data_IF_005328541941
#
_entry.id   IF_005328541941
#
_cell.length_a   1.000
_cell.length_b   1.000
_cell.length_c   1.000
_cell.angle_alpha   90.00
_cell.angle_beta   90.00
_cell.angle_gamma   90.00
#
_symmetry.space_group_name_H-M   'P 1'
#
loop_
_entity.id
_entity.type
_entity.pdbx_description
1 polymer ?
#
# COMPACT_ATOMS: atom_id res chain seq x y z
N UNK A 1 -39.91 -9.77 50.87
CA UNK A 1 -40.72 -9.65 49.97
C UNK A 1 -39.74 -8.39 49.12
N UNK A 2 -40.82 -8.19 47.89
CA UNK A 2 -40.68 -7.49 46.52
C UNK A 2 -39.72 -6.27 46.75
N UNK A 3 -38.98 -5.90 46.21
CA UNK A 3 -38.20 -4.96 46.31
C UNK A 3 -36.99 -4.25 45.12
N UNK A 4 -37.44 -5.06 43.95
CA UNK A 4 -36.63 -4.77 42.47
C UNK A 4 -37.14 -4.11 41.40
N UNK A 5 -38.70 -3.48 41.72
CA UNK A 5 -38.74 -2.43 40.64
C UNK A 5 -38.71 -0.87 41.22
N UNK A 6 -37.62 -0.76 40.83
CA UNK A 6 -37.23 0.62 40.19
C UNK A 6 -36.41 1.05 39.14
N UNK A 7 -35.23 0.60 38.78
CA UNK A 7 -34.09 0.85 37.78
C UNK A 7 -33.95 -0.15 37.04
N UNK A 8 -35.42 -0.13 35.75
CA UNK A 8 -35.88 -1.33 34.94
C UNK A 8 -35.81 -0.14 33.76
N UNK A 9 -35.84 1.06 33.19
CA UNK A 9 -36.48 1.67 32.50
C UNK A 9 -35.04 2.78 31.80
N UNK A 10 -33.71 2.27 32.16
CA UNK A 10 -32.58 3.01 31.05
C UNK A 10 -31.83 2.00 30.43
N UNK A 11 -32.43 0.61 29.95
CA UNK A 11 -32.04 -0.24 29.35
C UNK A 11 -32.22 -0.37 27.90
N UNK A 12 -33.23 0.30 27.75
CA UNK A 12 -34.13 0.73 26.45
C UNK A 12 -33.65 1.74 25.65
N UNK A 13 -32.81 2.24 25.07
CA UNK A 13 -32.68 3.45 24.29
C UNK A 13 -31.27 2.91 23.09
N UNK A 14 -30.70 2.20 22.78
CA UNK A 14 -29.62 2.11 21.94
C UNK A 14 -29.39 0.75 21.02
N UNK A 15 -30.72 0.61 20.61
CA UNK A 15 -30.62 -0.61 19.36
C UNK A 15 -30.76 -0.48 17.92
N UNK A 16 -30.13 0.91 16.75
CA UNK A 16 -30.16 1.41 15.84
C UNK A 16 -29.62 0.19 14.87
N UNK A 17 -29.67 -0.68 14.20
CA UNK A 17 -29.16 -1.30 12.67
C UNK A 17 -29.18 -0.17 11.36
N UNK A 18 -28.56 -0.44 10.85
CA UNK A 18 -27.28 -1.30 10.32
C UNK A 18 -26.69 -0.65 8.71
N UNK A 19 -25.09 -1.36 9.05
CA UNK A 19 -24.46 -1.21 8.01
C UNK A 19 -24.84 -0.94 6.45
N UNK A 20 -23.66 -0.25 5.76
CA UNK A 20 -23.67 -0.10 4.16
C UNK A 20 -22.78 1.25 3.85
N UNK A 21 -21.82 1.07 3.17
CA UNK A 21 -20.73 0.08 2.54
C UNK A 21 -19.60 1.02 2.31
N UNK A 22 -18.41 -0.18 2.31
CA UNK A 22 -17.34 0.30 1.71
C UNK A 22 -16.57 -0.08 0.79
N UNK A 23 -16.49 0.61 -0.10
CA UNK A 23 -15.73 -0.11 -1.63
C UNK A 23 -14.39 0.24 -1.48
N UNK A 24 -13.48 -1.18 -1.45
CA UNK A 24 -12.32 -0.80 -1.39
C UNK A 24 -11.73 -1.64 -3.07
N UNK A 25 -11.73 -0.73 -4.25
CA UNK A 25 -11.30 -1.10 -5.08
C UNK A 25 -10.00 -2.10 -5.24
N UNK A 26 -9.99 -3.47 -5.46
CA UNK A 26 -8.89 -4.15 -5.94
C UNK A 26 -8.49 -4.77 -7.30
N UNK A 27 -7.42 -4.21 -7.82
CA UNK A 27 -7.09 -3.87 -9.10
C UNK A 27 -6.30 -5.57 -9.14
N UNK A 28 -7.27 -6.43 -9.86
CA UNK A 28 -6.77 -7.94 -10.05
C UNK A 28 -6.09 -8.01 -11.33
N UNK A 29 -4.80 -7.63 -12.02
CA UNK A 29 -4.01 -7.94 -12.56
C UNK A 29 -4.04 -9.71 -13.15
N UNK A 30 -4.88 -9.68 -14.04
CA UNK A 30 -4.41 -11.47 -15.02
C UNK A 30 -4.55 -11.50 -16.36
N UNK A 31 -3.67 -11.37 -16.39
CA UNK A 31 -3.17 -11.38 -18.36
C UNK A 31 -3.32 -13.34 -18.37
N UNK A 32 -3.95 -13.67 -19.65
CA UNK A 32 -3.82 -14.96 -20.22
C UNK A 32 -4.88 -14.76 -21.30
N UNK A 33 -4.17 -14.53 -23.33
CA UNK A 33 -4.64 -15.67 -23.69
C UNK A 33 -6.25 -16.10 -24.39
N UNK A 34 -5.36 -15.93 -26.08
CA UNK A 34 -6.75 -16.90 -26.76
C UNK A 34 -7.84 -16.51 -26.92
N UNK A 35 -8.11 -16.01 -28.41
CA UNK A 35 -8.78 -16.35 -29.73
C UNK A 35 -10.06 -17.34 -29.98
N UNK A 36 -10.50 -16.68 -30.76
CA UNK A 36 -11.50 -17.41 -31.80
C UNK A 36 -13.12 -18.58 -31.80
N UNK A 37 -13.54 -17.45 -32.66
CA UNK A 37 -14.43 -18.60 -33.11
C UNK A 37 -16.25 -19.01 -32.50
N UNK A 38 -17.19 -18.97 -33.43
CA UNK A 38 -18.33 -18.94 -33.74
C UNK A 38 -19.07 -19.94 -34.74
N UNK A 39 -20.11 -19.74 -35.24
CA UNK A 39 -21.50 -19.41 -35.08
C UNK A 39 -22.60 -20.50 -34.63
N UNK A 40 -24.08 -19.71 -34.82
CA UNK A 40 -25.00 -20.72 -34.88
C UNK A 40 -26.04 -21.49 -33.67
N UNK A 41 -27.50 -21.20 -33.16
CA UNK A 41 -28.23 -20.86 -34.40
C UNK A 41 -29.73 -20.11 -33.11
N UNK A 42 -30.63 -19.98 -33.78
CA UNK A 42 -31.96 -19.31 -33.49
C UNK A 42 -32.45 -20.21 -32.68
N UNK A 43 -33.88 -19.60 -31.67
CA UNK A 43 -34.82 -18.42 -31.39
C UNK A 43 -35.70 -18.37 -30.26
N UNK A 44 -36.37 -17.02 -30.72
CA UNK A 44 -37.66 -16.97 -29.93
C UNK A 44 -38.03 -17.11 -28.15
N UNK A 45 -38.13 -16.07 -27.70
CA UNK A 45 -39.70 -15.20 -28.26
C UNK A 45 -39.87 -13.78 -28.29
N UNK A 46 -40.38 -12.88 -28.27
CA UNK A 46 -40.77 -11.55 -28.37
C UNK A 46 -42.10 -11.56 -27.21
N UNK A 47 -42.84 -10.47 -26.47
CA UNK A 47 -42.22 -9.42 -26.33
C UNK A 47 -43.05 -8.75 -25.12
N UNK A 48 -42.85 -7.35 -24.36
CA UNK A 48 -42.43 -6.47 -24.84
C UNK A 48 -42.02 -5.40 -23.40
N UNK A 49 -41.40 -4.73 -23.57
CA UNK A 49 -40.45 -3.26 -22.95
C UNK A 49 -40.02 -1.90 -23.83
N UNK A 50 -40.62 -0.80 -24.03
CA UNK A 50 -40.55 0.34 -24.62
C UNK A 50 -40.05 1.58 -23.91
N UNK A 51 -38.70 1.64 -24.03
CA UNK A 51 -38.32 2.96 -23.20
C UNK A 51 -38.41 4.01 -24.74
N UNK A 52 -38.88 5.15 -24.06
CA UNK A 52 -38.83 6.65 -25.15
C UNK A 52 -38.19 7.39 -25.44
N UNK A 53 -37.72 7.37 -26.63
CA UNK A 53 -36.61 8.35 -27.04
C UNK A 53 -36.93 9.84 -26.71
N UNK A 54 -36.28 10.51 -25.77
CA UNK A 54 -36.24 11.62 -25.80
C UNK A 54 -34.98 12.50 -25.54
N UNK A 55 -34.12 12.22 -26.92
CA UNK A 55 -32.66 12.37 -27.21
C UNK A 55 -32.38 14.07 -27.11
N UNK A 56 -31.85 14.20 -26.25
CA UNK A 56 -31.39 15.74 -25.89
C UNK A 56 -29.95 15.59 -25.50
N UNK A 57 -28.96 15.57 -26.63
CA UNK A 57 -27.36 15.86 -26.31
C UNK A 57 -27.27 17.05 -25.54
N UNK A 58 -26.42 16.61 -24.48
CA UNK A 58 -25.83 18.49 -24.05
C UNK A 58 -25.10 19.61 -24.71
N UNK A 59 -24.80 19.26 -25.57
CA UNK A 59 -23.98 19.70 -26.64
C UNK A 59 -24.79 21.52 -27.19
N UNK A 60 -26.20 20.90 -27.24
CA UNK A 60 -26.84 22.03 -27.62
C UNK A 60 -26.96 23.61 -26.10
N UNK A 61 -26.87 22.52 -24.82
CA UNK A 61 -26.87 23.75 -23.92
C UNK A 61 -25.16 24.40 -23.48
N UNK A 62 -24.14 23.54 -24.46
CA UNK A 62 -22.45 24.20 -24.43
C UNK A 62 -22.66 25.15 -25.37
N UNK A 63 -23.34 25.34 -26.27
CA UNK A 63 -23.88 26.21 -27.41
C UNK A 63 -24.25 27.04 -27.21
N UNK A 64 -25.52 27.50 -26.15
CA UNK A 64 -26.28 28.40 -25.72
C UNK A 64 -25.09 29.47 -24.86
N UNK A 65 -24.76 28.73 -23.88
CA UNK A 65 -23.47 29.45 -23.50
C UNK A 65 -22.58 30.27 -23.51
N UNK A 66 -22.19 29.87 -25.15
CA UNK A 66 -21.19 30.65 -26.04
C UNK A 66 -19.46 29.40 -25.53
N UNK A 67 -19.77 28.59 -24.79
CA UNK A 67 -18.11 27.80 -24.69
C UNK A 67 -17.88 27.15 -25.70
N UNK A 68 -17.54 27.67 -27.03
CA UNK A 68 -16.34 26.75 -27.77
C UNK A 68 -15.35 26.32 -27.59
N UNK A 69 -15.24 25.38 -27.70
CA UNK A 69 -14.15 24.76 -27.63
C UNK A 69 -12.94 24.34 -28.68
N UNK A 70 -13.14 25.44 -29.76
CA UNK A 70 -11.82 25.94 -30.37
C UNK A 70 -10.95 27.08 -29.96
N UNK A 71 -9.88 26.90 -29.74
CA UNK A 71 -9.07 27.94 -29.05
C UNK A 71 -7.88 28.00 -30.33
N UNK A 72 -7.75 28.85 -31.10
CA UNK A 72 -6.07 28.86 -32.06
C UNK A 72 -5.25 29.10 -31.06
N UNK A 73 -4.47 28.69 -31.13
CA UNK A 73 -3.39 29.01 -30.52
C UNK A 73 -2.18 29.87 -31.87
N UNK A 74 -2.40 30.83 -31.54
CA UNK A 74 -1.38 32.27 -31.74
C UNK A 74 0.37 32.09 -31.25
N UNK A 75 0.95 31.33 -31.62
CA UNK A 75 2.88 31.66 -31.52
C UNK A 75 3.18 32.44 -31.42
N UNK A 76 3.41 33.67 -30.24
CA UNK A 76 4.43 34.52 -30.51
C UNK A 76 4.95 34.82 -29.91
N UNK A 77 6.53 34.65 -30.01
CA UNK A 77 8.01 34.06 -29.17
C UNK A 77 8.34 35.88 -28.48
N UNK A 78 8.14 35.38 -27.53
CA UNK A 78 8.99 36.74 -26.23
C UNK A 78 8.40 35.84 -25.48
N UNK A 79 10.17 35.69 -24.63
CA UNK A 79 10.31 34.82 -23.58
C UNK A 79 10.76 35.87 -22.06
N UNK A 80 8.72 36.57 -21.59
CA UNK A 80 9.06 37.14 -20.53
C UNK A 80 9.45 36.60 -18.92
N UNK A 81 10.49 36.83 -18.78
CA UNK A 81 11.53 36.20 -17.29
C UNK A 81 10.85 36.94 -16.15
N UNK A 82 9.98 35.56 -15.30
CA UNK A 82 9.12 35.50 -14.38
C UNK A 82 10.11 35.66 -13.34
N UNK A 83 9.92 36.74 -12.29
CA UNK A 83 10.82 37.57 -11.21
C UNK A 83 10.94 36.30 -10.00
N UNK A 84 10.14 35.05 -10.44
CA UNK A 84 10.95 33.93 -9.18
C UNK A 84 11.46 32.63 -9.58
N UNK A 85 12.22 32.79 -10.46
CA UNK A 85 13.25 32.53 -11.49
C UNK A 85 14.69 32.50 -10.91
N UNK A 86 15.01 31.29 -10.35
CA UNK A 86 16.58 31.52 -9.69
C UNK A 86 17.58 31.70 -10.50
N UNK A 87 18.28 33.16 -10.87
CA UNK A 87 19.48 33.32 -11.94
C UNK A 87 20.70 32.31 -11.54
N UNK A 88 20.37 31.75 -12.01
CA UNK A 88 21.58 30.91 -11.51
C UNK A 88 22.25 29.71 -12.71
N UNK A 89 21.64 30.14 -14.11
CA UNK A 89 21.35 29.33 -15.56
C UNK A 89 21.99 30.14 -16.77
N UNK A 90 22.85 31.22 -16.96
CA UNK A 90 23.85 31.42 -18.02
C UNK A 90 24.89 31.62 -17.81
N UNK A 91 26.17 31.05 -18.13
CA UNK A 91 27.65 30.87 -17.47
C UNK A 91 28.24 29.45 -17.86
N UNK A 92 29.11 29.74 -19.09
CA UNK A 92 30.61 28.33 -18.69
C UNK A 92 29.20 26.92 -18.89
N UNK A 93 30.34 26.05 -19.31
CA UNK A 93 30.23 24.46 -19.20
C UNK A 93 29.11 24.16 -18.34
N UNK A 94 28.07 23.87 -17.95
CA UNK A 94 27.50 22.31 -17.68
C UNK A 94 27.92 20.74 -17.67
N UNK A 95 29.06 21.37 -16.70
CA UNK A 95 29.27 19.81 -16.49
C UNK A 95 28.06 19.47 -15.60
N UNK A 96 27.23 17.74 -15.99
CA UNK A 96 26.13 17.40 -15.41
C UNK A 96 27.17 16.70 -13.80
N UNK A 97 27.17 17.21 -12.63
CA UNK A 97 27.54 17.28 -11.47
C UNK A 97 26.02 16.05 -11.31
N UNK A 98 26.51 14.69 -11.88
CA UNK A 98 25.78 13.80 -11.09
C UNK A 98 26.03 13.87 -10.10
N UNK A 99 25.47 14.36 -8.96
CA UNK A 99 25.38 14.90 -7.26
C UNK A 99 26.00 13.49 -7.10
N UNK A 100 27.00 13.20 -6.41
CA UNK A 100 27.49 12.10 -6.29
C UNK A 100 27.08 10.92 -4.86
N UNK A 101 25.89 10.75 -5.31
CA UNK A 101 25.20 10.30 -4.16
C UNK A 101 26.40 9.21 -3.29
N UNK A 102 26.63 9.24 -1.95
CA UNK A 102 28.03 8.56 -1.69
C UNK A 102 26.98 6.74 -1.14
N UNK A 103 27.63 6.15 -1.89
CA UNK A 103 27.30 4.89 -2.83
C UNK A 103 27.28 4.19 -0.74
N UNK A 104 25.83 3.57 -0.34
CA UNK A 104 25.87 3.52 1.14
C UNK A 104 26.21 2.77 1.53
N UNK A 105 27.15 2.05 1.95
CA UNK A 105 27.58 1.04 2.90
C UNK A 105 27.07 0.05 3.20
N UNK A 106 25.95 0.75 3.92
CA UNK A 106 24.77 0.14 4.97
C UNK A 106 23.42 -0.08 4.11
N UNK A 107 22.81 -0.96 3.46
CA UNK A 107 21.61 -1.28 3.41
C UNK A 107 20.57 -1.59 4.79
N UNK A 108 19.49 -1.00 4.38
CA UNK A 108 18.28 -1.53 5.40
C UNK A 108 17.11 -2.38 4.54
N UNK A 109 16.46 -3.01 5.39
CA UNK A 109 15.11 -3.39 5.01
C UNK A 109 14.23 -3.67 6.52
N UNK A 110 12.85 -3.26 6.59
CA UNK A 110 12.02 -2.98 7.84
C UNK A 110 10.60 -3.64 7.45
N UNK A 111 10.49 -4.69 7.94
CA UNK A 111 8.68 -5.29 8.43
C UNK A 111 8.45 -4.85 9.27
N UNK A 112 7.49 -3.55 9.11
CA UNK A 112 6.17 -3.16 9.65
C UNK A 112 4.74 -4.09 10.19
N UNK A 113 4.27 -3.93 11.15
CA UNK A 113 3.24 -4.31 11.63
C UNK A 113 3.41 -6.26 11.87
N UNK A 114 4.73 -6.53 11.95
CA UNK A 114 4.25 -8.12 12.64
C UNK A 114 3.49 -8.23 14.08
N UNK A 115 2.44 -8.74 13.85
CA UNK A 115 2.05 -9.66 14.42
C UNK A 115 2.44 -10.81 15.74
N UNK A 116 3.87 -10.32 16.40
CA UNK A 116 4.47 -10.85 17.15
C UNK A 116 4.77 -10.24 18.26
N UNK A 117 4.78 -11.11 19.56
CA UNK A 117 5.62 -10.06 20.89
C UNK A 117 7.09 -9.53 20.18
N UNK A 118 7.32 -8.43 20.64
CA UNK A 118 8.75 -7.93 20.06
C UNK A 118 10.06 -8.56 20.98
N UNK A 119 9.88 -9.08 22.33
CA UNK A 119 10.73 -10.02 22.88
C UNK A 119 10.40 -11.36 22.48
N UNK A 120 9.90 -12.33 22.04
CA UNK A 120 9.68 -13.17 21.33
C UNK A 120 10.73 -13.38 19.52
N UNK A 121 10.68 -12.08 18.96
CA UNK A 121 11.51 -11.85 17.84
C UNK A 121 12.56 -11.51 18.06
N UNK A 122 13.03 -10.37 19.18
CA UNK A 122 13.94 -10.05 19.64
C UNK A 122 15.19 -11.19 20.08
N UNK A 123 15.22 -12.42 20.23
CA UNK A 123 15.30 -13.76 20.81
C UNK A 123 16.28 -14.20 18.89
N UNK A 124 15.31 -14.59 18.37
CA UNK A 124 15.78 -15.16 17.53
C UNK A 124 16.85 -14.30 16.72
N UNK A 125 16.29 -12.48 16.50
CA UNK A 125 17.20 -11.57 15.68
C UNK A 125 18.34 -10.90 16.49
N UNK A 126 18.48 -11.33 18.19
CA UNK A 126 19.47 -11.39 18.22
C UNK A 126 20.84 -12.31 18.13
N UNK A 127 20.52 -13.68 17.68
CA UNK A 127 21.10 -14.89 17.71
C UNK A 127 21.68 -14.73 16.00
N UNK A 128 21.11 -14.25 15.04
CA UNK A 128 21.36 -13.46 14.02
C UNK A 128 22.76 -12.64 13.78
N UNK A 129 23.08 -11.61 14.93
CA UNK A 129 23.81 -10.66 14.68
C UNK A 129 25.01 -10.88 14.39
N UNK A 130 26.15 -10.09 13.80
CA UNK A 130 27.19 -10.31 13.11
C UNK A 130 27.49 -11.96 12.74
N UNK A 131 26.50 -12.17 11.91
CA UNK A 131 26.73 -13.48 11.09
C UNK A 131 27.01 -12.91 9.52
N UNK A 132 27.37 -13.71 8.71
CA UNK A 132 27.26 -13.54 7.64
C UNK A 132 25.59 -13.93 7.04
N UNK A 133 25.36 -12.74 6.12
CA UNK A 133 23.80 -13.55 5.40
C UNK A 133 23.50 -14.99 5.19
N UNK A 134 24.32 -15.84 4.96
CA UNK A 134 24.07 -17.21 3.94
C UNK A 134 24.00 -17.89 5.65
N UNK A 135 24.94 -18.04 6.49
CA UNK A 135 24.97 -18.43 7.62
C UNK A 135 23.16 -18.22 8.13
N UNK A 136 23.32 -17.23 8.06
CA UNK A 136 21.92 -16.54 9.10
C UNK A 136 20.68 -16.95 8.11
N UNK A 137 20.55 -17.69 7.22
CA UNK A 137 19.72 -18.13 6.29
C UNK A 137 19.02 -19.40 6.58
N UNK A 138 20.86 -20.02 6.50
CA UNK A 138 20.58 -21.78 6.52
C UNK A 138 19.76 -21.76 8.21
N UNK A 139 20.60 -20.71 9.27
CA UNK A 139 20.37 -21.23 10.59
C UNK A 139 19.11 -20.95 11.09
N UNK A 140 18.44 -19.62 10.14
CA UNK A 140 16.76 -19.15 10.61
C UNK A 140 15.88 -20.74 10.09
N UNK A 141 16.21 -21.49 9.01
CA UNK A 141 15.53 -22.36 8.27
C UNK A 141 15.45 -23.34 9.28
N UNK A 142 16.55 -23.96 10.06
CA UNK A 142 16.47 -25.21 10.83
C UNK A 142 16.30 -24.43 12.04
N UNK A 143 15.81 -23.25 12.70
CA UNK A 143 15.22 -22.77 13.99
C UNK A 143 13.83 -22.91 14.46
N UNK A 144 13.55 -24.14 15.17
CA UNK A 144 12.00 -24.39 15.49
C UNK A 144 11.11 -22.90 16.01
N UNK A 145 11.51 -22.03 16.63
CA UNK A 145 11.25 -20.71 16.58
C UNK A 145 10.30 -20.12 15.33
N UNK A 146 8.79 -19.99 15.50
CA UNK A 146 8.10 -19.44 14.69
C UNK A 146 8.60 -17.61 14.04
N UNK A 147 9.31 -17.24 14.75
CA UNK A 147 10.03 -15.94 14.69
C UNK A 147 11.14 -16.17 14.00
N UNK A 148 11.68 -17.20 13.45
CA UNK A 148 12.44 -17.22 12.30
C UNK A 148 11.49 -16.92 11.16
N UNK A 149 10.53 -17.56 10.46
CA UNK A 149 10.30 -17.44 9.66
C UNK A 149 9.70 -15.62 9.29
N UNK A 150 9.59 -14.57 10.30
CA UNK A 150 9.17 -13.82 9.80
C UNK A 150 10.59 -12.98 10.30
N UNK A 151 11.75 -13.39 10.51
CA UNK A 151 12.90 -12.90 10.25
C UNK A 151 14.05 -13.18 9.31
N UNK A 152 13.92 -14.39 8.62
CA UNK A 152 14.38 -15.08 7.00
C UNK A 152 13.85 -14.07 6.30
N UNK A 153 12.76 -13.57 6.36
CA UNK A 153 11.55 -12.80 4.89
C UNK A 153 12.46 -11.90 5.03
N UNK A 154 13.00 -10.34 6.03
CA UNK A 154 13.48 -9.67 6.50
C UNK A 154 14.92 -9.57 5.76
N UNK A 155 15.34 -11.00 6.22
CA UNK A 155 16.70 -10.73 5.86
C UNK A 155 17.56 -11.44 4.27
N UNK A 156 16.14 -11.88 3.70
CA UNK A 156 16.20 -12.41 2.50
C UNK A 156 15.87 -10.99 1.33
N UNK A 157 14.78 -10.26 2.16
CA UNK A 157 14.35 -8.69 1.70
C UNK A 157 15.63 -7.77 1.50
N UNK A 158 16.19 -7.62 2.68
CA UNK A 158 17.55 -7.28 2.81
C UNK A 158 18.89 -7.59 1.54
N UNK A 159 18.95 -8.94 1.61
CA UNK A 159 19.98 -9.39 0.55
C UNK A 159 19.61 -8.92 -0.94
N UNK A 160 18.10 -9.21 -1.26
CA UNK A 160 17.37 -8.44 -2.55
C UNK A 160 17.84 -6.64 -2.93
N UNK A 161 17.52 -6.23 -1.68
CA UNK A 161 18.05 -4.68 -2.28
C UNK A 161 19.33 -4.30 -1.96
N UNK A 162 20.52 -5.44 -1.14
CA UNK A 162 21.56 -4.97 -1.14
C UNK A 162 22.12 -5.11 -2.98
N UNK A 163 21.65 -6.59 -3.20
CA UNK A 163 22.29 -6.72 -4.83
C UNK A 163 21.50 -5.88 -6.03
N UNK A 164 20.41 -5.74 -5.80
CA UNK A 164 19.68 -4.60 -6.92
C UNK A 164 19.55 -3.28 -7.07
N UNK A 165 19.61 -2.79 -5.64
CA UNK A 165 19.47 -1.62 -5.74
C UNK A 165 20.56 -0.75 -5.33
N UNK A 166 21.41 -1.54 -4.66
CA UNK A 166 23.03 -1.02 -4.28
C UNK A 166 24.27 -1.82 -4.86
N UNK A 167 24.03 -2.61 -5.82
CA UNK A 167 25.10 -3.42 -6.28
C UNK A 167 26.16 -3.65 -5.70
N UNK A 168 25.87 -4.56 -4.63
CA UNK A 168 26.85 -5.34 -3.61
C UNK A 168 26.93 -6.45 -3.50
N UNK A 169 28.16 -7.45 -3.72
CA UNK A 169 28.27 -8.88 -3.38
C UNK A 169 27.03 -9.08 -2.65
N UNK A 170 26.55 -10.33 -3.04
CA UNK A 170 25.93 -10.87 -1.56
C UNK A 170 26.36 -11.88 -0.94
N UNK A 171 27.53 -12.81 -1.22
CA UNK A 171 28.67 -13.37 -0.88
C UNK A 171 29.28 -12.68 0.53
N UNK A 172 29.56 -11.09 0.46
CA UNK A 172 30.42 -10.27 1.04
C UNK A 172 29.30 -9.68 2.07
N UNK A 173 27.99 -10.52 2.28
CA UNK A 173 26.87 -9.40 3.24
C UNK A 173 27.37 -10.27 4.76
N UNK A 174 26.98 -9.30 5.25
CA UNK A 174 27.12 -9.42 7.04
C UNK A 174 25.93 -9.01 7.77
N UNK A 175 25.30 -9.57 8.90
CA UNK A 175 24.27 -8.76 9.62
C UNK A 175 24.70 -7.95 10.63
N UNK A 176 25.14 -6.46 10.54
CA UNK A 176 25.63 -5.34 11.00
C UNK A 176 24.23 -4.93 12.30
N UNK A 177 23.55 -4.66 12.15
CA UNK A 177 22.48 -4.80 13.36
C UNK A 177 20.93 -5.21 12.66
N UNK A 178 20.40 -5.48 13.68
CA UNK A 178 19.01 -6.86 13.50
C UNK A 178 18.56 -6.08 15.11
N UNK A 179 17.32 -5.33 15.09
CA UNK A 179 16.58 -4.34 16.43
C UNK A 179 15.28 -4.93 15.99
N UNK A 180 14.05 -4.94 17.12
CA UNK A 180 12.93 -5.27 17.06
C UNK A 180 12.25 -4.25 18.08
N UNK A 181 11.32 -2.85 17.30
CA UNK A 181 11.12 -2.41 17.80
C UNK A 181 9.58 -2.81 18.31
N UNK A 182 8.91 -1.62 19.44
CA UNK A 182 7.73 -1.81 19.87
C UNK A 182 6.58 -1.39 18.79
N UNK A 183 5.58 -2.19 18.43
CA UNK A 183 4.37 -1.53 17.36
C UNK A 183 3.23 -1.53 17.82
N UNK A 184 2.12 -0.80 17.20
CA UNK A 184 0.87 -0.43 17.08
C UNK A 184 0.49 -2.13 18.29
N UNK A 185 0.05 -1.96 19.11
CA UNK A 185 -1.06 -2.95 19.43
C UNK A 185 -2.30 -2.57 20.44
N UNK A 186 -3.94 -3.64 20.06
CA UNK A 186 -4.47 -2.70 21.07
C UNK A 186 -5.13 -3.32 22.29
N UNK A 187 -5.31 -2.64 23.45
CA UNK A 187 -5.51 -3.11 24.50
C UNK A 187 -7.00 -4.05 24.60
N UNK A 188 -6.93 -5.38 25.20
CA UNK A 188 -8.13 -5.70 25.67
C UNK A 188 -8.49 -5.98 26.74
N UNK A 189 -9.60 -6.02 27.32
CA UNK A 189 -10.23 -6.24 28.55
C UNK A 189 -10.45 -8.05 28.59
N UNK A 190 -9.43 -8.05 30.29
CA UNK A 190 -9.63 -9.65 30.49
C UNK A 190 -10.46 -9.74 31.66
N UNK A 191 -11.26 -11.00 31.68
CA UNK A 191 -11.99 -10.84 32.78
C UNK A 191 -11.36 -12.33 33.62
N UNK A 192 -11.57 -12.69 35.08
CA UNK A 192 -11.27 -13.00 35.56
C UNK A 192 -12.47 -13.43 37.21
N UNK A 193 -11.98 -14.37 37.39
CA UNK A 193 -13.03 -14.68 38.55
C UNK A 193 -13.17 -13.82 39.64
N UNK A 194 -14.36 -13.90 40.60
CA UNK A 194 -14.73 -13.17 41.28
C UNK A 194 -14.47 -11.32 41.26
N UNK A 195 -15.36 -11.35 39.59
CA UNK A 195 -15.59 -10.09 39.17
C UNK A 195 -14.75 -9.35 38.85
N UNK A 196 -13.32 -9.49 38.57
CA UNK A 196 -12.09 -8.72 38.54
C UNK A 196 -11.98 -8.61 36.64
N UNK A 197 -11.79 -7.54 36.12
CA UNK A 197 -11.11 -7.39 34.94
C UNK A 197 -10.03 -6.11 34.48
#
# INVERSE_FOLDING_TARGET
MVGWKRNLQTVIRQVGRRVKNSHISTANYSSSTRNLESPFSQGYLQSLLRPSYSSRPLYHHLQQLGISTSRQLQASEEPVSSPLSSPALLGSGKEEEQKIIPKRQKVQAVLKSIKQSPKKVNLVAALVRGMRVEDALIQLQVTVKRAAQTVYRVIHAARANATHNHGLDPDRLLVAEAFVGKGLFGKKVAYHAKGRS
#
